data_IF_243970962847
#
_entry.id   IF_243970962847
#
_cell.length_a   1.000
_cell.length_b   1.000
_cell.length_c   1.000
_cell.angle_alpha   90.00
_cell.angle_beta   90.00
_cell.angle_gamma   90.00
#
_symmetry.space_group_name_H-M   'P 1'
#
loop_
_entity.id
_entity.type
_entity.pdbx_description
1 polymer ?
#
# COMPACT_ATOMS: atom_id res chain seq x y z
N UNK A 1 -64.47 -30.99 -0.20
CA UNK A 1 -64.80 -29.79 -0.66
C UNK A 1 -63.69 -29.00 0.38
N UNK A 2 -62.80 -28.09 -0.27
CA UNK A 2 -61.99 -26.85 -0.03
C UNK A 2 -62.54 -26.27 1.34
N UNK A 3 -61.42 -25.66 2.02
CA UNK A 3 -60.47 -24.71 2.09
C UNK A 3 -59.12 -24.90 3.24
N UNK A 4 -58.15 -24.44 2.58
CA UNK A 4 -57.33 -22.98 2.83
C UNK A 4 -56.65 -22.76 4.23
N UNK A 5 -55.28 -22.45 4.99
CA UNK A 5 -54.71 -21.77 3.91
C UNK A 5 -53.55 -21.57 5.10
N UNK A 6 -51.57 -20.92 4.09
CA UNK A 6 -51.60 -20.22 4.68
C UNK A 6 -50.17 -20.65 5.99
N UNK A 7 -49.48 -21.40 5.19
CA UNK A 7 -47.67 -21.49 6.30
C UNK A 7 -47.63 -20.31 5.57
N UNK A 8 -46.98 -19.18 6.79
CA UNK A 8 -46.06 -18.11 6.65
C UNK A 8 -44.65 -18.64 6.52
N UNK A 9 -44.37 -18.94 5.02
CA UNK A 9 -42.87 -18.35 4.47
C UNK A 9 -42.76 -17.32 4.93
N UNK A 10 -41.77 -16.54 6.13
CA UNK A 10 -41.01 -15.89 6.68
C UNK A 10 -39.94 -15.61 6.10
N UNK A 11 -39.84 -14.79 5.06
CA UNK A 11 -38.26 -13.98 4.56
C UNK A 11 -37.61 -13.94 5.70
N UNK A 12 -36.59 -14.66 5.95
CA UNK A 12 -35.06 -13.86 6.65
C UNK A 12 -34.43 -13.37 5.73
N UNK A 13 -34.74 -11.84 5.73
CA UNK A 13 -34.09 -11.01 5.17
C UNK A 13 -32.28 -11.12 5.87
N UNK A 14 -31.70 -12.29 5.14
CA UNK A 14 -30.46 -12.08 5.76
C UNK A 14 -29.48 -10.82 5.44
N UNK A 15 -29.78 -10.20 6.10
CA UNK A 15 -28.99 -8.46 6.09
C UNK A 15 -27.52 -9.16 6.38
N UNK A 16 -26.85 -9.38 5.37
CA UNK A 16 -25.72 -9.65 5.29
C UNK A 16 -24.83 -8.05 5.46
N UNK A 17 -24.28 -8.11 6.71
CA UNK A 17 -22.92 -7.94 7.34
C UNK A 17 -22.13 -7.46 6.49
N UNK A 18 -21.49 -6.81 5.65
CA UNK A 18 -20.88 -6.46 4.86
C UNK A 18 -20.01 -5.99 5.92
N UNK A 19 -19.25 -6.79 6.67
CA UNK A 19 -17.71 -6.35 7.45
C UNK A 19 -17.20 -5.49 6.74
N UNK A 20 -16.94 -4.13 6.43
CA UNK A 20 -15.88 -3.34 5.88
C UNK A 20 -14.86 -4.39 6.87
N UNK A 21 -14.28 -4.55 5.98
CA UNK A 21 -12.68 -5.36 6.52
C UNK A 21 -11.82 -3.75 5.94
N UNK A 22 -11.26 -3.60 7.45
CA UNK A 22 -10.51 -2.45 7.88
C UNK A 22 -9.16 -2.78 6.29
N UNK A 23 -8.87 -1.86 5.93
CA UNK A 23 -7.67 -1.91 4.68
C UNK A 23 -6.63 -2.53 5.58
N UNK A 24 -6.37 -3.75 4.73
CA UNK A 24 -5.12 -4.62 5.66
C UNK A 24 -3.63 -3.68 4.87
N UNK A 25 -3.42 -3.33 5.87
CA UNK A 25 -1.48 -2.96 5.96
C UNK A 25 -0.59 -3.48 4.75
N UNK A 26 -0.02 -3.27 3.74
CA UNK A 26 0.99 -3.45 3.15
C UNK A 26 2.22 -4.44 3.63
N UNK A 27 2.33 -5.73 3.48
CA UNK A 27 3.17 -6.70 4.30
C UNK A 27 4.67 -5.55 3.49
N UNK A 28 5.77 -5.90 4.57
CA UNK A 28 6.82 -5.54 3.82
C UNK A 28 7.18 -5.47 2.37
N UNK A 29 7.33 -6.73 1.83
CA UNK A 29 7.70 -6.63 0.62
C UNK A 29 6.43 -6.15 -0.33
N UNK A 30 5.18 -5.86 -0.18
CA UNK A 30 4.45 -4.82 -0.60
C UNK A 30 5.21 -3.27 -0.80
N UNK A 31 5.21 -3.22 0.82
CA UNK A 31 5.64 -1.78 0.83
C UNK A 31 6.87 -1.67 -0.09
N UNK A 32 8.02 -2.10 -0.20
CA UNK A 32 9.04 -2.46 -0.75
C UNK A 32 9.53 -2.13 -2.59
N UNK A 33 8.44 -3.18 -2.82
CA UNK A 33 7.86 -3.00 -4.31
C UNK A 33 7.02 -2.09 -5.02
N UNK A 34 6.18 -1.47 -3.33
CA UNK A 34 5.38 -0.17 -3.95
C UNK A 34 6.37 1.12 -4.02
N UNK A 35 6.71 1.28 -3.22
CA UNK A 35 8.23 2.58 -2.94
C UNK A 35 9.43 2.40 -4.04
N UNK A 36 10.06 1.15 -4.57
CA UNK A 36 10.57 1.54 -5.75
C UNK A 36 10.07 1.68 -6.83
N UNK A 37 9.50 1.73 -6.98
CA UNK A 37 8.10 1.74 -8.24
C UNK A 37 7.58 2.74 -8.03
N UNK A 38 7.46 3.45 -6.76
CA UNK A 38 6.59 4.53 -6.53
C UNK A 38 8.45 6.03 -7.01
N UNK A 39 9.39 5.17 -6.81
CA UNK A 39 10.40 6.18 -6.84
C UNK A 39 11.17 6.14 -8.79
N UNK A 40 11.19 4.89 -9.28
CA UNK A 40 11.49 4.67 -10.25
C UNK A 40 10.23 5.85 -11.11
N UNK A 41 9.03 5.90 -11.19
CA UNK A 41 7.54 6.27 -11.93
C UNK A 41 8.16 8.05 -11.63
N UNK A 42 8.50 8.42 -10.28
CA UNK A 42 8.96 10.09 -10.28
C UNK A 42 10.25 10.18 -10.81
N UNK A 43 11.08 9.32 -10.91
CA UNK A 43 12.53 9.84 -11.82
C UNK A 43 12.04 9.92 -13.29
N UNK A 44 11.32 8.90 -13.83
CA UNK A 44 10.36 8.95 -15.40
C UNK A 44 10.03 10.18 -15.44
N UNK A 45 9.49 10.83 -14.63
CA UNK A 45 8.77 12.14 -15.03
C UNK A 45 9.42 13.03 -14.46
N UNK A 46 10.44 13.43 -13.51
CA UNK A 46 10.82 14.54 -13.78
C UNK A 46 12.45 14.77 -13.78
N UNK A 47 13.04 13.97 -14.61
CA UNK A 47 14.73 13.57 -13.94
C UNK A 47 15.24 13.77 -15.44
N UNK A 48 16.92 13.83 -15.28
CA UNK A 48 17.00 13.88 -16.60
C UNK A 48 17.88 12.17 -16.62
N UNK A 49 18.29 11.60 -18.20
CA UNK A 49 18.71 10.31 -17.87
C UNK A 49 19.29 9.58 -17.07
N UNK A 50 20.64 10.51 -16.73
CA UNK A 50 21.76 10.13 -15.92
C UNK A 50 21.46 10.21 -14.65
N UNK A 51 20.37 11.01 -13.96
CA UNK A 51 19.72 11.01 -12.89
C UNK A 51 18.68 10.05 -12.28
N UNK A 52 18.16 9.14 -13.40
CA UNK A 52 17.36 7.91 -13.62
C UNK A 52 17.99 7.09 -13.46
N UNK A 53 19.09 6.55 -14.05
CA UNK A 53 19.86 5.46 -14.16
C UNK A 53 20.74 5.52 -12.62
N UNK A 54 21.18 6.82 -11.96
CA UNK A 54 21.62 6.76 -10.91
C UNK A 54 20.69 6.39 -9.54
N UNK A 55 19.34 7.06 -9.80
CA UNK A 55 17.86 6.75 -8.84
C UNK A 55 17.59 5.24 -9.28
N UNK A 56 17.55 4.70 -9.95
CA UNK A 56 17.49 3.20 -10.35
C UNK A 56 18.50 2.47 -10.09
N UNK A 57 19.62 2.51 -9.75
CA UNK A 57 21.14 1.83 -9.34
C UNK A 57 20.92 1.88 -7.07
N UNK A 58 20.17 3.07 -7.31
CA UNK A 58 20.05 3.55 -5.41
C UNK A 58 18.64 2.74 -5.16
N UNK A 59 17.41 2.72 -5.85
CA UNK A 59 16.32 1.74 -5.27
C UNK A 59 16.18 0.32 -5.30
N UNK A 60 17.70 0.11 -6.19
CA UNK A 60 17.80 -1.81 -5.95
C UNK A 60 18.22 -1.93 -4.87
N UNK A 61 18.96 -0.86 -3.87
CA UNK A 61 19.76 -1.80 -2.82
C UNK A 61 18.56 -0.82 -1.31
N UNK A 62 17.46 -0.17 -1.72
CA UNK A 62 16.42 -0.03 -1.09
C UNK A 62 15.76 -1.14 -0.22
N UNK A 63 15.50 -1.35 0.75
CA UNK A 63 15.09 -2.53 1.29
C UNK A 63 14.06 -2.17 2.76
N UNK A 64 12.68 -2.13 2.90
CA UNK A 64 12.38 -1.82 3.71
C UNK A 64 11.91 -3.14 5.18
N UNK A 65 12.07 -2.54 6.07
CA UNK A 65 12.11 -3.34 7.13
C UNK A 65 11.15 -3.64 8.64
N UNK A 66 10.75 -2.59 8.08
CA UNK A 66 9.46 -3.03 8.92
C UNK A 66 8.27 -1.92 8.20
N UNK A 67 6.91 -2.16 8.26
CA UNK A 67 5.65 -1.47 8.15
C UNK A 67 4.76 -1.21 9.60
N UNK A 68 4.44 0.15 9.96
CA UNK A 68 3.96 -0.31 11.03
C UNK A 68 2.91 0.99 11.58
N UNK A 69 2.10 1.75 12.37
CA UNK A 69 1.50 2.70 12.26
C UNK A 69 0.83 3.38 11.58
N UNK A 70 0.29 2.02 10.38
CA UNK A 70 -0.89 2.56 9.35
C UNK A 70 -2.20 2.89 10.35
N UNK A 71 -2.71 3.96 9.58
CA UNK A 71 -4.13 4.47 10.03
C UNK A 71 -4.72 5.33 8.28
N UNK A 72 -6.15 4.82 8.32
CA UNK A 72 -6.85 4.77 7.40
C UNK A 72 -6.73 6.32 6.82
N UNK A 73 -6.93 6.79 5.41
CA UNK A 73 -7.17 8.14 4.63
C UNK A 73 -8.16 7.97 3.89
N UNK A 74 -9.38 7.00 4.35
CA UNK A 74 -9.87 7.13 3.67
C UNK A 74 -10.67 6.08 3.38
N UNK A 75 -11.42 5.37 2.13
CA UNK A 75 -12.15 4.04 2.22
C UNK A 75 -10.88 2.60 1.49
N UNK A 76 -9.79 3.29 0.91
CA UNK A 76 -8.63 2.06 0.13
C UNK A 76 -7.31 2.68 0.28
N UNK A 77 -7.31 4.12 1.39
CA UNK A 77 -5.51 4.77 1.48
C UNK A 77 -4.94 3.85 2.93
N UNK A 78 -4.30 3.87 3.40
CA UNK A 78 -3.43 3.73 4.45
C UNK A 78 -2.16 4.79 4.61
N UNK A 79 -2.34 5.58 5.79
CA UNK A 79 -0.85 6.42 5.66
C UNK A 79 -0.12 5.12 6.81
N UNK A 80 0.86 4.80 6.32
CA UNK A 80 2.07 4.02 7.03
C UNK A 80 3.45 4.68 7.49
N UNK A 81 3.75 4.16 8.74
CA UNK A 81 5.28 4.48 9.29
C UNK A 81 5.98 3.15 8.22
N UNK A 82 7.16 3.74 7.67
CA UNK A 82 7.37 2.72 6.81
C UNK A 82 9.02 2.96 7.55
N UNK A 83 9.69 1.80 7.82
CA UNK A 83 11.31 1.67 7.87
C UNK A 83 12.08 0.90 6.91
N UNK A 84 13.25 1.54 6.46
CA UNK A 84 13.79 1.62 5.43
C UNK A 84 15.81 1.02 5.29
N UNK A 85 16.10 0.32 5.35
CA UNK A 85 17.85 1.18 5.04
C UNK A 85 17.94 0.84 3.29
N UNK A 86 18.79 1.89 3.39
CA UNK A 86 19.37 2.30 2.42
C UNK A 86 20.60 1.84 2.16
N UNK A 87 21.25 1.66 0.89
CA UNK A 87 22.94 1.35 1.27
C UNK A 87 23.09 2.67 -0.27
N UNK A 88 23.75 3.54 -0.11
CA UNK A 88 23.80 4.09 -1.46
C UNK A 88 24.98 3.28 -2.28
N UNK A 89 25.04 3.53 -3.38
CA UNK A 89 26.16 2.67 -4.63
C UNK A 89 27.64 3.07 -3.89
N UNK A 90 28.28 2.23 -3.99
CA UNK A 90 29.53 2.31 -3.44
C UNK A 90 30.23 2.94 -2.07
N UNK A 91 29.25 2.94 -1.07
CA UNK A 91 28.93 3.52 0.02
C UNK A 91 28.83 1.54 0.75
N UNK A 92 29.80 2.00 2.29
CA UNK A 92 29.53 0.78 2.66
C UNK A 92 28.73 1.01 4.22
N UNK A 93 28.04 2.22 4.29
CA UNK A 93 27.14 3.20 5.18
C UNK A 93 25.15 2.42 4.79
N UNK A 94 25.26 2.20 6.22
CA UNK A 94 23.28 1.77 5.70
C UNK A 94 22.97 2.69 6.97
N UNK A 95 21.94 3.76 5.85
CA UNK A 95 21.10 4.91 5.92
C UNK A 95 19.80 4.03 6.55
N UNK A 96 19.18 4.41 7.95
CA UNK A 96 18.19 3.73 8.15
C UNK A 96 17.09 5.02 8.05
N UNK A 97 16.15 5.11 7.49
CA UNK A 97 14.51 6.15 7.20
C UNK A 97 13.94 5.35 7.91
N UNK A 98 12.80 6.38 8.35
CA UNK A 98 11.47 6.69 8.88
C UNK A 98 10.69 7.49 8.33
N UNK A 99 10.09 6.95 7.33
CA UNK A 99 9.25 7.96 6.17
C UNK A 99 7.41 7.70 6.79
N UNK A 100 6.79 8.58 6.86
CA UNK A 100 5.67 8.26 6.63
C UNK A 100 5.06 8.43 5.17
N UNK A 101 4.13 7.15 4.53
CA UNK A 101 4.22 6.79 3.41
C UNK A 101 2.47 6.20 3.20
N UNK A 102 2.21 7.32 2.23
CA UNK A 102 0.49 6.48 2.20
C UNK A 102 0.43 6.01 0.91
N UNK A 103 -0.33 4.62 1.32
CA UNK A 103 -0.42 3.48 0.49
C UNK A 103 -1.81 3.51 0.01
N UNK A 104 -2.51 3.19 -1.47
CA UNK A 104 -3.76 2.96 -1.75
C UNK A 104 -3.10 1.60 -2.80
N UNK A 105 -4.58 0.77 -2.03
CA UNK A 105 -5.02 -0.36 -2.84
C UNK A 105 -5.29 -0.48 -4.19
N UNK A 106 -4.61 -0.60 -5.45
CA UNK A 106 -5.37 -0.66 -6.79
C UNK A 106 -5.26 -1.62 -7.41
N UNK A 107 -6.21 -2.29 -7.65
CA UNK A 107 -6.30 -3.54 -8.85
C UNK A 107 -5.46 -4.82 -8.53
N UNK A 108 -5.76 -4.99 -7.06
CA UNK A 108 -4.85 -6.29 -6.28
C UNK A 108 -3.29 -5.86 -5.94
N UNK A 109 -2.75 -4.66 -6.33
CA UNK A 109 -1.07 -4.19 -5.86
C UNK A 109 -1.21 -2.87 -5.30
N UNK A 110 -0.67 -2.73 -3.86
CA UNK A 110 -0.10 -1.56 -3.17
C UNK A 110 0.63 -0.31 -4.14
N UNK A 111 0.47 0.73 -3.67
CA UNK A 111 0.46 1.64 -5.05
C UNK A 111 1.09 2.98 -3.72
N UNK A 112 2.26 3.24 -3.62
CA UNK A 112 3.30 3.92 -3.07
C UNK A 112 3.03 4.94 -3.13
N UNK A 113 2.17 6.76 -2.64
CA UNK A 113 2.42 8.14 -3.02
C UNK A 113 3.25 8.80 -2.46
N UNK A 114 4.17 9.33 -3.02
CA UNK A 114 5.17 10.76 -1.88
C UNK A 114 4.37 11.91 -1.91
N UNK A 115 3.65 11.86 -0.91
CA UNK A 115 3.51 14.10 -1.09
C UNK A 115 4.74 14.85 -0.63
N UNK A 116 4.57 15.69 -1.76
CA UNK A 116 5.26 17.13 -1.27
C UNK A 116 5.15 17.53 -0.21
N UNK A 117 6.53 17.90 0.05
CA UNK A 117 6.47 18.50 1.49
C UNK A 117 5.49 19.69 1.51
#
# INVERSE_FOLDING_TARGET
MIKKTLTSAALLLLTACQAHKAPVAPSTDEADGALKSAFLLDAQKNDTLEARDEIQQDVSHLRVTKVSACSPQGEEKLVCSVYSEFRPAGSSEVQYNLDQVAFSHTNGEWVATFSKP
#
